data_IF_688308658557
#
_entry.id   IF_688308658557
#
_cell.length_a   1.000
_cell.length_b   1.000
_cell.length_c   1.000
_cell.angle_alpha   90.00
_cell.angle_beta   90.00
_cell.angle_gamma   90.00
#
_symmetry.space_group_name_H-M   'P 1'
#
loop_
_entity.id
_entity.type
_entity.pdbx_description
1 polymer ?
#
# COMPACT_ATOMS: atom_id res chain seq x y z
N UNK A 1 -7.22 -12.08 -10.54
CA UNK A 1 -7.24 -10.67 -10.20
C UNK A 1 -8.00 -9.98 -11.06
N UNK A 2 -8.98 -8.68 -10.62
CA UNK A 2 -9.72 -8.51 -11.06
C UNK A 2 -9.44 -6.92 -10.94
N UNK A 3 -9.82 -5.90 -11.29
CA UNK A 3 -10.15 -4.50 -10.97
C UNK A 3 -10.96 -4.10 -9.68
N UNK A 4 -11.70 -5.17 -9.50
CA UNK A 4 -12.72 -4.68 -8.30
C UNK A 4 -11.55 -5.49 -7.31
N UNK A 5 -11.27 -6.40 -7.74
CA UNK A 5 -10.21 -7.03 -6.27
C UNK A 5 -9.17 -6.15 -6.04
N UNK A 6 -8.50 -5.74 -7.12
CA UNK A 6 -7.32 -4.71 -6.65
C UNK A 6 -8.04 -3.31 -5.88
N UNK A 7 -9.07 -2.88 -6.31
CA UNK A 7 -9.70 -1.76 -5.57
C UNK A 7 -10.45 -2.41 -3.92
N UNK A 8 -10.64 -3.83 -3.73
CA UNK A 8 -10.13 -3.68 -2.06
C UNK A 8 -9.25 -4.44 -1.33
N UNK A 9 -8.42 -4.83 -2.27
CA UNK A 9 -6.80 -5.06 -1.78
C UNK A 9 -6.12 -3.65 -1.54
N UNK A 10 -6.52 -2.33 -2.22
CA UNK A 10 -5.71 -1.03 -1.53
C UNK A 10 -6.86 -0.54 -0.75
N UNK A 11 -8.12 -1.15 -0.60
CA UNK A 11 -8.78 -0.61 0.67
C UNK A 11 -8.05 -1.03 2.01
N UNK A 12 -7.74 -2.30 2.14
CA UNK A 12 -7.41 -2.98 3.13
C UNK A 12 -5.81 -2.25 3.28
N UNK A 13 -5.15 -2.04 2.93
CA UNK A 13 -3.38 -1.51 2.24
C UNK A 13 -3.88 0.24 3.07
N UNK A 14 -4.55 1.07 2.81
CA UNK A 14 -5.60 2.19 3.16
C UNK A 14 -5.75 1.85 4.78
N UNK A 15 -6.61 1.37 5.34
CA UNK A 15 -6.30 0.84 6.34
C UNK A 15 -5.35 0.57 7.49
N UNK A 16 -4.63 -0.19 6.93
CA UNK A 16 -3.23 -0.53 7.79
C UNK A 16 -2.45 0.81 8.01
N UNK A 17 -2.71 2.11 6.92
CA UNK A 17 -1.65 3.11 6.91
C UNK A 17 -2.60 4.37 7.42
N UNK A 18 -3.80 4.04 8.06
CA UNK A 18 -5.07 4.77 8.90
C UNK A 18 -3.49 5.14 10.18
N UNK A 19 -3.06 4.71 10.54
CA UNK A 19 -1.80 5.46 11.82
C UNK A 19 -1.13 6.18 11.23
N UNK A 20 -1.13 6.73 9.90
CA UNK A 20 0.40 7.72 9.58
C UNK A 20 0.96 7.40 9.53
N UNK A 21 1.69 5.99 10.03
CA UNK A 21 3.43 5.79 10.20
C UNK A 21 3.56 4.91 8.18
N UNK A 22 4.62 4.78 7.67
CA UNK A 22 5.43 4.08 7.33
C UNK A 22 5.50 2.77 7.31
N UNK A 23 5.08 2.23 6.32
CA UNK A 23 5.02 0.44 6.67
C UNK A 23 6.39 -0.20 5.76
N UNK A 24 7.17 -1.01 6.11
CA UNK A 24 7.54 -1.75 4.64
C UNK A 24 6.90 -2.88 3.96
N UNK A 25 7.31 -2.85 3.05
CA UNK A 25 6.64 -3.98 2.22
C UNK A 25 6.06 -5.46 2.81
N UNK A 26 7.30 -5.69 3.92
CA UNK A 26 7.14 -7.42 4.54
C UNK A 26 5.89 -6.68 5.83
N UNK A 27 6.07 -5.78 6.39
CA UNK A 27 4.64 -5.95 7.33
C UNK A 27 3.58 -5.39 6.42
N UNK A 28 3.72 -4.89 5.35
CA UNK A 28 2.36 -4.94 4.40
C UNK A 28 1.88 -5.71 4.17
N UNK A 29 2.53 -7.28 3.84
CA UNK A 29 2.44 -8.44 3.21
C UNK A 29 1.57 -9.36 4.22
N UNK A 30 2.56 -9.28 5.76
CA UNK A 30 2.18 -9.82 6.84
C UNK A 30 1.05 -9.18 6.93
N UNK A 31 0.66 -8.04 7.55
CA UNK A 31 -0.93 -7.47 7.98
C UNK A 31 -1.82 -8.05 7.16
N UNK A 32 -1.82 -7.69 5.69
CA UNK A 32 -2.81 -7.52 4.71
C UNK A 32 -3.20 -9.25 4.88
N UNK A 33 -2.11 -10.52 5.10
CA UNK A 33 -2.49 -11.72 4.38
C UNK A 33 -2.32 -11.98 2.83
N UNK A 34 -1.89 -10.96 1.90
CA UNK A 34 -1.88 -11.08 0.37
C UNK A 34 -0.62 -11.56 -0.20
N UNK A 35 -0.95 -12.25 -1.01
CA UNK A 35 0.10 -12.57 -1.77
C UNK A 35 0.62 -11.25 -2.33
N UNK A 36 1.97 -11.71 -2.78
CA UNK A 36 2.97 -10.77 -3.41
C UNK A 36 2.57 -9.77 -4.59
N UNK A 37 1.84 -10.79 -5.61
CA UNK A 37 1.26 -9.62 -7.08
C UNK A 37 0.07 -9.18 -5.98
N UNK A 38 -0.98 -9.38 -5.35
CA UNK A 38 -1.81 -9.02 -5.27
C UNK A 38 -1.06 -7.70 -4.09
N UNK A 39 -0.50 -7.50 -3.48
CA UNK A 39 0.05 -6.31 -2.78
C UNK A 39 0.44 -5.74 -3.71
N UNK A 40 1.57 -6.44 -4.27
CA UNK A 40 1.85 -5.10 -5.90
C UNK A 40 1.23 -4.61 -6.16
N UNK A 41 -0.21 -4.90 -6.72
CA UNK A 41 -0.77 -4.33 -7.63
C UNK A 41 -1.89 -3.57 -6.95
N UNK A 42 -2.18 -3.35 -5.28
CA UNK A 42 -2.94 -2.70 -4.52
C UNK A 42 -1.72 -1.56 -4.40
N UNK A 43 -0.59 -2.06 -3.96
CA UNK A 43 0.58 -0.34 -3.93
C UNK A 43 0.28 0.24 -5.13
N UNK A 44 0.34 -0.35 -6.37
CA UNK A 44 0.81 0.42 -7.49
C UNK A 44 -0.57 0.77 -7.95
N UNK A 45 -2.06 0.74 -7.53
CA UNK A 45 -3.11 1.36 -7.94
C UNK A 45 -3.41 2.90 -6.81
N UNK A 46 -2.91 2.16 -5.43
CA UNK A 46 -2.63 3.56 -4.61
C UNK A 46 -1.86 4.46 -5.22
N UNK A 47 -0.21 3.58 -5.35
CA UNK A 47 0.40 5.06 -6.14
C UNK A 47 0.15 6.11 -7.17
N UNK A 48 -0.65 5.56 -8.22
CA UNK A 48 -1.17 5.98 -8.90
C UNK A 48 -2.28 6.97 -8.50
N UNK A 49 -2.96 7.13 -7.71
CA UNK A 49 -4.09 7.68 -6.78
C UNK A 49 -3.49 8.31 -5.86
N UNK A 50 -2.24 9.01 -5.61
CA UNK A 50 -1.42 9.20 -4.53
C UNK A 50 -1.84 9.34 -3.02
N UNK A 51 -2.09 8.15 -3.17
CA UNK A 51 -2.54 7.94 -1.97
C UNK A 51 -2.48 7.60 -0.80
N UNK A 52 -0.66 6.69 -1.68
CA UNK A 52 0.63 6.62 -0.91
C UNK A 52 1.63 6.92 -1.56
N UNK A 53 2.97 7.36 -0.77
CA UNK A 53 4.16 7.32 -1.03
C UNK A 53 5.19 6.59 -1.02
N UNK A 54 6.16 6.60 -1.87
CA UNK A 54 6.67 5.12 -1.81
C UNK A 54 8.50 5.72 -1.54
N UNK A 55 8.60 5.48 -0.15
CA UNK A 55 10.51 6.06 -0.15
C UNK A 55 11.03 5.10 0.03
N UNK A 56 12.34 5.31 -0.57
CA UNK A 56 13.54 3.93 -0.51
C UNK A 56 14.40 4.72 0.15
N UNK A 57 15.51 3.57 0.92
CA UNK A 57 16.83 4.30 0.99
C UNK A 57 17.74 3.13 0.44
N UNK A 58 18.62 3.37 0.92
CA UNK A 58 19.79 2.43 0.24
C UNK A 58 19.73 0.98 0.95
N UNK A 59 18.87 0.72 1.94
CA UNK A 59 18.54 -0.67 2.54
C UNK A 59 17.01 -1.11 2.52
N UNK A 60 16.19 -0.21 1.95
CA UNK A 60 14.86 -0.71 2.04
C UNK A 60 13.67 0.66 1.82
N UNK A 61 12.49 -0.08 1.39
CA UNK A 61 11.56 0.51 0.95
C UNK A 61 10.54 0.81 1.75
N UNK A 62 9.63 1.97 2.37
CA UNK A 62 9.05 1.92 2.94
C UNK A 62 7.54 2.90 2.02
N UNK A 63 6.46 2.90 2.52
CA UNK A 63 5.26 2.81 1.95
C UNK A 63 4.27 3.63 3.31
N UNK A 64 4.16 5.36 2.77
CA UNK A 64 3.62 5.98 3.53
C UNK A 64 2.38 6.81 3.36
N UNK A 65 1.32 7.12 4.15
CA UNK A 65 0.34 7.93 3.18
C UNK A 65 0.87 9.03 2.60
N UNK A 66 0.18 9.27 1.06
CA UNK A 66 0.56 9.97 0.53
C UNK A 66 -0.45 11.38 0.10
N UNK A 67 -0.32 12.06 -0.31
CA UNK A 67 -1.03 13.75 -0.34
C UNK A 67 -2.58 13.34 -0.30
N UNK A 68 -3.15 12.18 -1.19
CA UNK A 68 -4.48 12.21 -1.52
C UNK A 68 -4.89 11.06 -0.40
N UNK A 69 -4.38 10.73 0.68
CA UNK A 69 -4.39 9.50 1.65
C UNK A 69 -6.15 9.85 2.35
N UNK A 70 -6.01 11.30 2.78
CA UNK A 70 -7.15 10.99 3.52
C UNK A 70 -8.61 11.87 2.73
N UNK A 71 -8.40 11.20 1.59
CA UNK A 71 -9.39 11.67 0.61
C UNK A 71 -10.41 11.17 0.83
#
# INVERSE_FOLDING_TARGET
MTKGTIGLNAGAICNLLLDGKCWSFEELKVASSLTEPDLWSAIGWLARENKIEIKSTSNHVGFCPGMNFNY
#
